data_IF_887959218804
#
_entry.id   IF_887959218804
#
_cell.length_a   1.000
_cell.length_b   1.000
_cell.length_c   1.000
_cell.angle_alpha   90.00
_cell.angle_beta   90.00
_cell.angle_gamma   90.00
#
_symmetry.space_group_name_H-M   'P 1'
#
loop_
_entity.id
_entity.type
_entity.pdbx_description
1 polymer ?
#
# COMPACT_ATOMS: atom_id res chain seq x y z
N UNK A 1 26.95 23.93 -26.20
CA UNK A 1 25.53 24.38 -26.32
C UNK A 1 25.20 23.05 -25.10
N UNK A 2 25.11 23.56 -23.58
CA UNK A 2 24.54 22.35 -22.27
C UNK A 2 23.34 22.96 -22.38
N UNK A 3 22.41 21.63 -22.54
CA UNK A 3 21.24 21.57 -21.87
C UNK A 3 21.03 21.61 -20.46
N UNK A 4 20.70 22.54 -19.70
CA UNK A 4 20.23 22.04 -18.62
C UNK A 4 19.13 21.47 -18.35
N UNK A 5 19.41 20.00 -17.71
CA UNK A 5 18.66 18.93 -17.75
C UNK A 5 17.61 19.60 -16.48
N UNK A 6 16.12 19.57 -17.21
CA UNK A 6 15.47 20.04 -16.82
C UNK A 6 15.09 19.44 -15.13
N UNK A 7 14.47 19.82 -14.33
CA UNK A 7 14.65 18.88 -12.74
C UNK A 7 13.79 18.36 -13.10
N UNK A 8 13.26 17.35 -12.56
CA UNK A 8 12.25 16.02 -12.75
C UNK A 8 11.10 17.34 -12.41
N UNK A 9 9.90 17.42 -13.00
CA UNK A 9 8.69 18.04 -12.70
C UNK A 9 8.26 17.51 -11.73
N UNK A 10 8.43 18.09 -10.64
CA UNK A 10 7.46 17.54 -8.79
C UNK A 10 5.93 17.37 -9.45
N UNK A 11 5.58 15.97 -8.89
CA UNK A 11 3.94 15.77 -9.22
C UNK A 11 3.20 17.10 -7.84
N UNK A 12 1.94 17.50 -8.62
CA UNK A 12 1.97 18.30 -8.14
C UNK A 12 0.66 18.07 -6.84
N UNK A 13 0.85 18.57 -5.85
CA UNK A 13 0.21 18.39 -4.23
C UNK A 13 -1.02 17.81 -4.66
N UNK A 14 -1.62 16.97 -3.54
CA UNK A 14 -3.54 16.85 -3.60
C UNK A 14 -3.58 18.00 -2.57
N UNK A 15 -4.72 18.69 -3.53
CA UNK A 15 -5.94 19.47 -2.67
C UNK A 15 -7.28 18.64 -1.84
N UNK A 16 -7.30 19.12 -1.03
CA UNK A 16 -7.77 18.71 -0.08
C UNK A 16 -9.55 19.32 0.37
N UNK A 17 -10.67 19.12 0.35
CA UNK A 17 -11.85 19.42 0.68
C UNK A 17 -12.30 18.38 1.51
N UNK A 18 -12.83 19.15 2.76
CA UNK A 18 -13.56 18.28 3.63
C UNK A 18 -15.21 18.43 2.55
N UNK A 19 -16.02 16.91 2.68
CA UNK A 19 -17.45 16.48 1.89
C UNK A 19 -18.31 16.40 3.23
N UNK A 20 -17.65 15.90 4.08
CA UNK A 20 -18.67 15.11 4.92
C UNK A 20 -17.70 15.59 6.46
N UNK A 21 -18.47 16.34 7.62
CA UNK A 21 -17.79 16.24 9.10
C UNK A 21 -17.12 15.17 9.24
N UNK A 22 -16.70 13.95 8.51
CA UNK A 22 -15.63 12.88 8.96
C UNK A 22 -14.78 12.46 7.72
N UNK A 23 -14.99 13.02 6.43
CA UNK A 23 -14.60 12.42 5.45
C UNK A 23 -13.81 14.12 4.30
N UNK A 24 -12.50 13.60 4.35
CA UNK A 24 -11.69 14.47 3.29
C UNK A 24 -11.74 14.14 2.03
N UNK A 25 -11.78 14.77 0.60
CA UNK A 25 -11.38 13.90 -0.60
C UNK A 25 -10.26 14.69 -0.64
N UNK A 26 -9.19 14.45 -1.30
CA UNK A 26 -8.75 14.93 -2.05
C UNK A 26 -8.21 14.53 -3.85
N UNK A 27 -7.89 15.90 -4.17
CA UNK A 27 -7.63 15.90 -5.53
C UNK A 27 -6.50 16.31 -6.38
N UNK A 28 -6.17 15.78 -7.66
CA UNK A 28 -4.90 16.09 -7.66
C UNK A 28 -4.66 16.66 -9.23
N UNK A 29 -4.28 17.49 -9.72
CA UNK A 29 -4.43 17.92 -11.70
C UNK A 29 -5.57 17.55 -11.98
N UNK A 30 -7.32 17.73 -10.98
CA UNK A 30 -8.49 17.90 -11.81
C UNK A 30 -8.77 16.25 -11.62
N UNK A 31 -7.86 15.25 -10.65
CA UNK A 31 -8.20 14.21 -10.85
C UNK A 31 -8.22 13.58 -9.44
N UNK A 32 -9.61 12.67 -9.21
CA UNK A 32 -9.79 11.94 -7.81
C UNK A 32 -8.18 11.63 -7.48
N UNK A 33 -7.44 11.76 -6.15
CA UNK A 33 -6.51 11.07 -5.66
C UNK A 33 -6.85 10.21 -4.50
N UNK A 34 -7.52 10.01 -3.87
CA UNK A 34 -7.97 9.52 -2.99
C UNK A 34 -9.32 10.30 -1.43
N UNK A 35 -9.18 9.68 -0.51
CA UNK A 35 -9.90 10.02 0.42
C UNK A 35 -9.06 9.96 1.87
N UNK A 36 -9.19 10.71 2.83
CA UNK A 36 -9.69 10.13 4.33
C UNK A 36 -10.74 10.75 5.13
N UNK A 37 -11.24 9.27 6.19
CA UNK A 37 -12.03 8.90 6.83
C UNK A 37 -11.84 9.05 8.24
N UNK A 38 -12.43 10.09 9.07
CA UNK A 38 -12.29 10.04 10.40
C UNK A 38 -12.97 9.19 11.29
N UNK A 39 -12.54 8.06 12.04
CA UNK A 39 -13.01 7.28 12.59
C UNK A 39 -12.55 7.09 14.35
N UNK A 40 -13.45 7.96 14.38
CA UNK A 40 -13.25 7.95 16.27
C UNK A 40 -12.23 8.42 16.28
N UNK A 41 -11.10 8.32 16.74
CA UNK A 41 -9.56 8.57 17.33
C UNK A 41 -8.79 8.66 16.24
N UNK A 42 -8.94 7.61 15.17
CA UNK A 42 -8.04 7.48 13.93
C UNK A 42 -8.54 8.26 12.37
N UNK A 43 -7.20 7.87 11.70
CA UNK A 43 -7.72 8.77 10.41
C UNK A 43 -7.50 7.51 9.49
N UNK A 44 -8.31 7.01 8.56
CA UNK A 44 -8.10 5.94 7.33
C UNK A 44 -7.94 6.83 6.29
N UNK A 45 -6.53 6.53 5.65
CA UNK A 45 -6.31 6.66 4.21
C UNK A 45 -6.50 5.64 3.59
N UNK A 46 -7.35 6.13 2.10
CA UNK A 46 -7.81 5.08 1.01
C UNK A 46 -7.51 5.73 -0.32
N UNK A 47 -6.94 4.88 -1.28
CA UNK A 47 -6.40 5.77 -1.85
C UNK A 47 -7.39 5.82 -3.58
N UNK A 48 -7.51 6.47 -4.39
CA UNK A 48 -7.63 6.56 -5.75
C UNK A 48 -8.53 5.02 -6.29
N UNK A 49 -7.99 3.84 -5.52
CA UNK A 49 -8.76 2.90 -6.46
C UNK A 49 -9.36 2.18 -5.26
N UNK A 50 -9.60 2.41 -3.89
CA UNK A 50 -9.99 2.17 -2.35
C UNK A 50 -9.37 1.35 -2.13
N UNK A 51 -8.28 1.15 -2.30
CA UNK A 51 -6.98 0.38 -1.27
C UNK A 51 -6.87 1.43 -0.08
N UNK A 52 -6.84 0.24 1.17
CA UNK A 52 -6.43 1.61 2.17
C UNK A 52 -4.72 1.36 2.57
N UNK A 53 -4.69 2.52 2.92
CA UNK A 53 -3.14 2.76 2.44
C UNK A 53 -2.34 2.63 3.76
N UNK A 54 -3.30 3.34 5.35
CA UNK A 54 -3.15 3.07 6.00
C UNK A 54 -3.86 3.85 7.52
N UNK A 55 -3.95 3.81 8.41
CA UNK A 55 -4.43 4.15 9.57
C UNK A 55 -3.59 4.75 10.21
N UNK A 56 -3.70 6.22 10.77
CA UNK A 56 -2.59 7.21 11.15
C UNK A 56 -3.84 7.90 12.47
N UNK A 57 -2.64 8.55 13.33
CA UNK A 57 -3.14 9.26 14.84
C UNK A 57 -3.74 10.72 14.34
N UNK A 58 -3.51 11.02 13.12
CA UNK A 58 -3.66 12.60 12.64
C UNK A 58 -4.37 12.48 11.48
N UNK A 59 -5.01 13.79 10.96
CA UNK A 59 -5.45 13.50 9.64
C UNK A 59 -4.29 14.35 8.56
N UNK A 60 -3.64 15.04 9.32
CA UNK A 60 -2.23 15.13 8.31
C UNK A 60 -1.55 14.30 8.04
N UNK A 61 -1.24 13.56 8.95
CA UNK A 61 -0.43 11.84 8.40
C UNK A 61 -1.06 10.80 7.32
N UNK A 62 -2.23 11.00 7.96
CA UNK A 62 -3.61 10.39 6.31
C UNK A 62 -3.22 11.06 5.48
N UNK A 63 -3.42 12.66 5.19
CA UNK A 63 -3.15 13.05 3.88
C UNK A 63 -1.77 12.76 2.84
N UNK A 64 -0.79 13.08 3.95
CA UNK A 64 0.75 13.05 3.43
C UNK A 64 1.18 11.50 2.94
N UNK A 65 0.01 10.55 3.55
CA UNK A 65 0.53 9.05 3.38
C UNK A 65 -0.02 8.98 1.77
N UNK A 66 -1.15 9.83 1.37
CA UNK A 66 -1.61 10.09 -0.26
C UNK A 66 -1.10 10.43 -0.95
N UNK A 67 0.42 11.24 -0.38
CA UNK A 67 0.88 12.21 -2.18
C UNK A 67 2.00 11.14 -2.99
N UNK A 68 1.83 11.36 -3.87
CA UNK A 68 2.73 10.51 -4.50
C UNK A 68 3.59 9.90 -4.09
N UNK A 69 4.77 10.89 -3.92
CA UNK A 69 6.25 9.94 -2.99
C UNK A 69 6.16 8.85 -1.80
N UNK A 70 4.81 9.02 -1.25
CA UNK A 70 5.06 8.51 -0.18
C UNK A 70 3.89 7.12 -1.10
N UNK A 71 3.04 7.50 -1.34
CA UNK A 71 2.07 6.39 -2.07
C UNK A 71 2.80 5.21 -3.00
N UNK A 72 3.98 5.54 -3.70
CA UNK A 72 4.67 5.04 -4.59
C UNK A 72 5.28 3.74 -3.38
N UNK A 73 6.42 4.80 -2.49
CA UNK A 73 7.07 4.09 -1.26
C UNK A 73 6.19 3.14 -0.72
N UNK A 74 4.85 3.22 -0.49
CA UNK A 74 4.09 2.64 0.32
C UNK A 74 3.61 1.05 -0.87
N UNK A 75 3.32 1.31 -1.93
CA UNK A 75 3.64 0.46 -2.75
C UNK A 75 4.60 -0.25 -2.85
N UNK A 76 5.43 0.28 -3.12
CA UNK A 76 6.56 -0.39 -3.38
C UNK A 76 7.21 -1.37 -1.86
N UNK A 77 6.83 -0.75 -1.08
CA UNK A 77 6.36 -1.06 0.34
C UNK A 77 6.05 -2.89 0.29
N UNK A 78 4.59 -2.58 -0.22
CA UNK A 78 3.63 -3.88 0.02
C UNK A 78 4.51 -5.20 -0.84
N UNK A 79 4.43 -4.23 -2.50
CA UNK A 79 4.89 -5.35 -3.45
C UNK A 79 6.02 -6.46 -2.79
N UNK A 80 7.08 -5.54 -1.90
CA UNK A 80 8.21 -6.31 -1.53
C UNK A 80 8.16 -7.17 -0.26
N UNK A 81 6.79 -7.17 0.47
CA UNK A 81 6.28 -7.86 1.27
C UNK A 81 5.34 -8.97 0.61
N UNK A 82 4.43 -9.15 0.03
CA UNK A 82 3.97 -9.80 -0.71
C UNK A 82 4.87 -10.95 -1.77
N UNK A 83 5.95 -10.49 -2.52
CA UNK A 83 6.99 -11.27 -2.49
C UNK A 83 7.49 -12.08 -1.47
N UNK A 84 7.70 -11.52 -0.56
CA UNK A 84 8.29 -12.77 0.79
C UNK A 84 7.13 -13.59 1.53
N UNK A 85 6.17 -13.45 1.83
CA UNK A 85 5.33 -14.14 1.73
C UNK A 85 4.72 -15.63 0.90
N UNK A 86 4.88 -14.94 -0.29
CA UNK A 86 4.46 -16.09 -1.72
C UNK A 86 6.10 -17.33 -1.51
N UNK A 87 6.97 -16.86 -0.91
CA UNK A 87 7.85 -17.20 -0.56
C UNK A 87 7.82 -18.21 0.27
N UNK A 88 7.50 -17.72 1.27
CA UNK A 88 7.08 -18.44 2.62
C UNK A 88 6.22 -19.59 2.61
N UNK A 89 5.03 -19.42 1.72
CA UNK A 89 3.75 -20.08 1.70
C UNK A 89 4.19 -21.41 0.81
N UNK A 90 5.52 -20.87 -0.40
CA UNK A 90 5.74 -21.88 -0.65
C UNK A 90 6.86 -23.03 -0.10
N UNK A 91 7.43 -22.75 1.20
CA UNK A 91 8.11 -23.94 2.06
C UNK A 91 7.40 -24.71 2.57
N UNK A 92 6.35 -23.89 2.81
CA UNK A 92 4.76 -24.62 3.60
C UNK A 92 4.65 -26.05 3.33
N UNK A 93 4.33 -25.86 1.34
CA UNK A 93 3.61 -26.76 0.86
C UNK A 93 4.94 -28.31 0.42
N UNK A 94 6.51 -27.42 0.65
CA UNK A 94 7.45 -28.91 0.34
C UNK A 94 7.30 -29.46 1.44
N UNK A 95 7.38 -28.59 2.71
CA UNK A 95 7.59 -29.55 3.81
C UNK A 95 6.37 -30.53 4.21
N UNK A 96 5.10 -30.69 3.94
CA UNK A 96 4.19 -31.33 3.78
C UNK A 96 3.96 -32.37 2.72
N UNK A 97 4.73 -32.32 1.56
CA UNK A 97 4.90 -33.36 0.80
C UNK A 97 5.91 -34.53 1.36
N UNK A 98 6.77 -33.97 1.81
CA UNK A 98 8.03 -34.67 2.18
C UNK A 98 7.77 -35.66 3.21
N UNK A 99 6.68 -35.60 3.88
CA UNK A 99 6.38 -36.10 5.16
C UNK A 99 5.51 -36.93 4.97
N UNK A 100 4.27 -36.88 3.70
CA UNK A 100 3.73 -38.23 3.11
C UNK A 100 4.78 -38.40 3.02
N UNK A 101 5.73 -38.68 2.00
CA UNK A 101 6.71 -39.78 0.97
C UNK A 101 7.55 -40.88 2.43
N UNK A 102 7.78 -40.30 3.17
CA UNK A 102 8.24 -40.96 4.22
C UNK A 102 7.82 -41.91 5.29
N UNK A 103 5.94 -41.46 5.26
CA UNK A 103 5.22 -42.18 6.22
C UNK A 103 4.76 -43.27 5.31
N UNK A 104 4.78 -43.11 4.28
CA UNK A 104 4.01 -44.29 2.87
C UNK A 104 5.30 -45.11 2.92
N UNK A 105 6.85 -44.85 2.69
CA UNK A 105 7.82 -45.77 3.14
C UNK A 105 7.87 -46.69 4.21
N UNK A 106 7.78 -46.51 5.47
CA UNK A 106 7.49 -47.09 6.77
C UNK A 106 6.30 -47.82 6.71
N UNK A 107 5.02 -47.86 5.96
CA UNK A 107 4.46 -48.89 6.34
C UNK A 107 3.73 -50.11 4.79
N UNK A 108 4.88 -50.13 4.03
CA UNK A 108 5.55 -50.79 3.10
C UNK A 108 6.88 -51.88 3.31
N UNK A 109 7.85 -51.88 4.85
CA UNK A 109 8.75 -52.64 4.79
C UNK A 109 8.22 -53.63 6.58
#
# INVERSE_FOLDING_TARGET
>A
MTGIAAAPERAAPILWRTVDPTVSVGTRDGSYAGFVDHRGTRYIATDQVGAVVGVFDSESAAQASLEPEALERAIARRMRQDRRLAVIAATAAGVTALLAVVGMLTLLA
#
